data_IF_294485976827
#
_entry.id   IF_294485976827
#
_cell.length_a   1.000
_cell.length_b   1.000
_cell.length_c   1.000
_cell.angle_alpha   90.00
_cell.angle_beta   90.00
_cell.angle_gamma   90.00
#
_symmetry.space_group_name_H-M   'P 1'
#
loop_
_entity.id
_entity.type
_entity.pdbx_description
1 polymer ?
#
# COMPACT_ATOMS: atom_id res chain seq x y z
N UNK A 1 -10.09 16.47 -25.28
CA UNK A 1 -9.13 16.09 -24.40
C UNK A 1 -8.72 14.87 -25.17
N UNK A 2 -7.43 14.65 -25.32
CA UNK A 2 -6.44 13.54 -26.14
C UNK A 2 -6.84 12.43 -25.63
N UNK A 3 -7.47 11.47 -26.63
CA UNK A 3 -7.61 10.27 -26.21
C UNK A 3 -6.00 9.30 -26.76
N UNK A 4 -5.16 9.63 -25.64
CA UNK A 4 -3.85 8.53 -26.02
C UNK A 4 -4.24 8.00 -24.71
N UNK A 5 -4.25 6.58 -25.69
CA UNK A 5 -3.96 4.86 -24.30
C UNK A 5 -3.23 5.48 -23.45
N UNK A 6 -2.96 5.07 -22.52
CA UNK A 6 -2.23 4.80 -21.31
C UNK A 6 -1.11 4.46 -21.68
N UNK A 7 0.39 5.14 -21.28
CA UNK A 7 1.78 4.48 -21.65
C UNK A 7 1.53 3.18 -21.48
N UNK A 8 1.42 3.24 -19.72
CA UNK A 8 1.17 1.93 -19.05
C UNK A 8 0.54 1.11 -18.63
N UNK A 9 0.20 0.35 -19.01
CA UNK A 9 -1.09 -0.76 -18.84
C UNK A 9 -1.40 -1.36 -17.45
N UNK A 10 0.07 -1.77 -16.69
CA UNK A 10 -0.06 -1.73 -15.37
C UNK A 10 0.67 -1.29 -14.55
N UNK A 11 0.91 0.24 -13.40
CA UNK A 11 1.63 0.76 -12.36
C UNK A 11 1.94 -0.18 -10.97
N UNK A 12 3.00 0.01 -10.31
CA UNK A 12 2.69 0.09 -8.96
C UNK A 12 3.07 1.39 -8.64
N UNK A 13 2.21 1.94 -7.71
CA UNK A 13 1.96 3.06 -7.23
C UNK A 13 2.72 2.92 -5.35
N UNK A 14 3.78 3.43 -4.95
CA UNK A 14 4.17 3.41 -3.33
C UNK A 14 4.32 4.78 -2.76
N UNK A 15 3.18 4.84 -1.93
CA UNK A 15 2.49 6.16 -0.85
C UNK A 15 3.12 5.89 0.20
N UNK A 16 3.68 7.13 0.25
CA UNK A 16 4.68 7.18 1.80
C UNK A 16 3.28 7.30 2.86
N UNK A 17 3.65 6.31 4.01
CA UNK A 17 2.56 7.58 5.30
C UNK A 17 2.71 8.28 5.79
N UNK A 18 3.82 9.01 5.38
CA UNK A 18 3.87 10.66 5.68
C UNK A 18 2.97 11.40 4.55
N UNK A 19 2.94 11.06 3.50
CA UNK A 19 2.45 11.67 2.74
C UNK A 19 0.38 11.62 2.98
N UNK A 20 0.45 10.53 3.58
CA UNK A 20 -1.39 10.22 4.37
C UNK A 20 -1.70 11.29 5.42
N UNK A 21 -0.49 11.63 6.23
CA UNK A 21 -1.14 12.71 7.09
C UNK A 21 -1.07 13.92 6.90
N UNK A 22 -1.28 14.56 5.63
CA UNK A 22 -1.29 15.64 5.00
C UNK A 22 -0.96 16.67 6.03
N UNK A 23 -0.83 17.65 5.91
CA UNK A 23 -0.71 18.53 7.02
C UNK A 23 -0.56 18.39 8.62
N UNK A 24 -0.80 17.07 8.78
CA UNK A 24 -0.49 16.78 10.71
C UNK A 24 0.78 16.12 10.38
N UNK A 25 0.78 15.95 11.49
CA UNK A 25 2.19 15.32 12.21
C UNK A 25 2.28 13.77 11.94
N UNK A 26 1.11 13.14 12.65
CA UNK A 26 0.40 11.89 12.75
C UNK A 26 -0.80 11.67 12.01
N UNK A 27 -1.07 10.67 11.87
CA UNK A 27 -2.60 10.03 11.69
C UNK A 27 -3.05 9.80 9.95
N UNK A 28 -4.02 9.71 9.85
CA UNK A 28 -4.63 9.64 8.37
C UNK A 28 -5.59 10.83 8.01
N UNK A 29 -5.06 11.83 6.98
CA UNK A 29 -5.97 13.35 6.79
C UNK A 29 -7.19 12.71 5.79
N UNK A 30 -8.30 12.84 6.11
CA UNK A 30 -9.55 12.90 5.36
C UNK A 30 -9.03 13.26 3.62
N UNK A 31 -8.86 14.13 3.64
CA UNK A 31 -9.07 14.88 2.22
C UNK A 31 -7.34 13.98 1.34
N UNK A 32 -6.85 14.44 2.06
CA UNK A 32 -5.75 13.65 1.44
C UNK A 32 -6.11 12.09 0.71
N UNK A 33 -6.49 11.27 1.48
CA UNK A 33 -7.07 10.22 1.59
C UNK A 33 -8.19 9.91 0.15
N UNK A 34 -8.81 10.74 -0.19
CA UNK A 34 -9.76 10.86 -0.91
C UNK A 34 -9.23 11.57 -2.03
N UNK A 35 -8.48 12.74 -2.39
CA UNK A 35 -7.56 12.95 -3.24
C UNK A 35 -6.95 11.65 -3.93
N UNK A 36 -6.16 11.26 -3.15
CA UNK A 36 -5.59 9.83 -3.85
C UNK A 36 -6.54 8.84 -4.22
N UNK A 37 -7.55 8.66 -3.42
CA UNK A 37 -8.36 7.27 -4.26
C UNK A 37 -9.19 8.01 -5.27
N UNK A 38 -9.35 9.38 -5.53
CA UNK A 38 -9.93 9.78 -6.89
C UNK A 38 -9.27 9.67 -8.29
N UNK A 39 -7.33 9.97 -8.02
CA UNK A 39 -6.18 9.87 -8.88
C UNK A 39 -6.29 8.35 -8.99
N UNK A 40 -6.28 7.57 -8.34
CA UNK A 40 -6.77 6.09 -8.54
C UNK A 40 -7.54 5.22 -9.12
N UNK A 41 -8.94 5.79 -8.97
CA UNK A 41 -10.11 5.82 -10.10
C UNK A 41 -10.21 5.99 -11.37
N UNK A 42 -9.18 7.49 -11.24
CA UNK A 42 -9.04 8.44 -12.59
C UNK A 42 -8.15 7.15 -13.39
N UNK A 43 -7.64 6.55 -12.98
CA UNK A 43 -6.00 5.69 -13.79
C UNK A 43 -7.23 4.29 -13.67
N UNK A 44 -8.14 3.67 -12.90
CA UNK A 44 -8.75 2.54 -13.48
C UNK A 44 -9.67 2.73 -14.32
N UNK A 45 -10.16 3.74 -14.31
CA UNK A 45 -11.03 4.46 -15.55
C UNK A 45 -10.26 4.08 -16.68
N UNK A 46 -8.76 4.71 -16.69
CA UNK A 46 -8.12 4.51 -18.15
C UNK A 46 -8.07 3.36 -18.50
N UNK A 47 -8.32 2.36 -17.62
CA UNK A 47 -8.02 0.71 -18.00
C UNK A 47 -6.69 0.61 -17.56
N UNK A 48 -5.98 1.43 -16.71
CA UNK A 48 -4.82 0.77 -15.90
C UNK A 48 -4.67 0.06 -15.18
N UNK A 49 -4.11 -0.95 -14.58
CA UNK A 49 -4.28 -1.88 -13.56
C UNK A 49 -3.36 -1.06 -12.18
N UNK A 50 -3.76 -1.29 -11.51
CA UNK A 50 -3.01 -0.52 -10.22
C UNK A 50 -2.88 -1.36 -8.97
N UNK A 51 -1.52 -1.52 -8.59
CA UNK A 51 -0.77 -1.95 -7.09
C UNK A 51 -0.56 -0.92 -6.94
N UNK A 52 -0.67 -0.83 -5.31
CA UNK A 52 -0.52 -0.09 -4.34
C UNK A 52 0.46 -0.71 -3.17
N UNK A 53 1.35 0.10 -2.78
CA UNK A 53 2.57 -0.19 -1.53
C UNK A 53 2.34 0.95 -1.34
N UNK A 54 1.93 0.95 0.56
CA UNK A 54 1.46 2.25 1.34
C UNK A 54 2.58 1.46 2.71
N UNK A 55 3.37 2.90 2.80
CA UNK A 55 4.00 2.83 4.27
C UNK A 55 3.16 3.55 5.47
N UNK A 56 3.73 3.11 6.43
CA UNK A 56 2.85 2.95 7.62
C UNK A 56 3.71 4.89 8.60
N UNK A 57 4.69 5.25 8.52
CA UNK A 57 5.26 6.32 8.92
C UNK A 57 4.45 7.14 9.74
N UNK A 58 3.08 7.61 9.20
CA UNK A 58 1.78 8.46 9.49
C UNK A 58 1.14 8.35 10.98
N UNK A 59 1.32 6.43 10.94
CA UNK A 59 0.93 6.03 12.20
C UNK A 59 1.79 5.53 13.42
N UNK A 60 3.03 4.98 13.13
CA UNK A 60 4.05 5.13 13.60
C UNK A 60 5.35 5.02 13.22
N UNK A 61 6.08 5.64 14.26
CA UNK A 61 7.13 6.14 13.87
C UNK A 61 8.25 5.11 14.83
N UNK A 62 8.52 3.85 14.78
CA UNK A 62 9.49 2.61 15.11
C UNK A 62 10.71 3.11 15.50
N UNK A 63 11.57 3.90 14.70
CA UNK A 63 12.78 4.00 15.30
C UNK A 63 13.01 5.15 16.28
N UNK A 64 12.33 6.20 16.38
CA UNK A 64 12.20 7.15 17.98
C UNK A 64 12.13 6.13 19.18
N UNK A 65 10.91 5.11 18.69
CA UNK A 65 10.60 4.72 20.55
C UNK A 65 11.83 3.49 20.68
N UNK A 66 12.62 3.09 19.72
CA UNK A 66 13.61 2.07 19.71
C UNK A 66 14.73 2.89 20.07
N UNK A 67 14.84 4.37 19.40
CA UNK A 67 16.23 5.12 20.20
C UNK A 67 15.82 5.49 21.31
N UNK A 68 14.59 5.43 22.09
CA UNK A 68 14.37 5.44 23.66
C UNK A 68 14.66 4.17 24.54
N UNK A 69 14.53 3.39 23.54
CA UNK A 69 14.93 1.50 24.34
C UNK A 69 13.34 1.18 24.95
N UNK A 70 12.51 1.61 24.49
CA UNK A 70 11.00 1.35 25.04
C UNK A 70 10.53 -0.02 24.52
N UNK A 71 11.07 0.31 23.25
CA UNK A 71 10.74 -1.42 22.23
C UNK A 71 11.88 -1.67 21.29
N UNK A 72 12.32 -3.00 21.71
CA UNK A 72 12.61 -3.48 20.55
C UNK A 72 12.96 -3.56 19.20
N UNK A 73 13.98 -3.71 18.72
CA UNK A 73 14.22 -3.54 17.32
C UNK A 73 12.79 -4.58 15.84
N UNK A 74 12.74 -5.80 16.22
CA UNK A 74 11.83 -6.56 15.96
C UNK A 74 10.23 -6.56 16.27
N UNK A 75 10.30 -5.86 17.41
CA UNK A 75 8.71 -5.63 17.58
C UNK A 75 8.45 -4.08 17.46
N UNK A 76 9.41 -3.12 16.85
CA UNK A 76 9.14 -2.38 16.03
C UNK A 76 8.67 -2.20 14.92
N UNK A 77 9.29 -2.97 14.54
CA UNK A 77 9.68 -3.10 13.17
C UNK A 77 8.22 -4.27 12.72
N UNK A 78 7.54 -4.80 13.68
CA UNK A 78 6.01 -5.55 13.46
C UNK A 78 4.86 -4.34 13.43
N UNK A 79 5.39 -3.36 14.84
CA UNK A 79 4.02 -2.35 14.52
C UNK A 79 4.37 -1.42 13.80
N UNK A 80 5.42 -1.40 12.90
CA UNK A 80 5.49 -0.03 11.57
C UNK A 80 4.64 -1.25 10.35
N UNK A 81 4.87 -2.59 10.13
CA UNK A 81 4.16 -3.31 9.40
C UNK A 81 2.50 -3.38 9.52
N UNK A 82 2.29 -3.51 10.95
CA UNK A 82 0.95 -3.32 11.33
C UNK A 82 0.59 -1.61 11.17
N UNK A 83 0.79 -0.70 10.83
CA UNK A 83 0.68 0.53 10.61
C UNK A 83 0.65 0.54 9.03
N UNK A 84 0.83 -0.05 8.78
CA UNK A 84 0.82 -0.20 6.79
C UNK A 84 -0.48 -1.20 6.54
N UNK A 85 -1.01 -1.98 7.66
CA UNK A 85 -2.48 -2.16 7.45
C UNK A 85 -3.30 -1.35 7.64
N UNK A 86 -3.16 -0.34 8.76
CA UNK A 86 -3.89 0.23 9.14
C UNK A 86 -4.31 1.15 7.50
N UNK A 87 -3.29 1.74 7.51
CA UNK A 87 -3.15 2.44 6.04
C UNK A 87 -4.13 1.84 5.01
N UNK A 88 -3.77 0.54 4.52
CA UNK A 88 -4.16 0.24 3.70
C UNK A 88 -5.85 -0.01 3.49
N UNK A 89 -6.33 -0.89 5.02
CA UNK A 89 -7.38 -0.55 5.44
C UNK A 89 -8.66 0.71 4.88
N UNK A 90 -7.48 1.38 5.32
CA UNK A 90 -8.56 3.22 4.99
C UNK A 90 -8.14 3.88 3.40
N UNK A 91 -7.44 3.12 2.91
CA UNK A 91 -7.11 3.04 1.29
C UNK A 91 -8.41 2.10 0.74
N UNK A 92 -8.62 0.74 1.06
CA UNK A 92 -9.56 0.30 0.51
C UNK A 92 -10.81 0.74 0.40
N UNK A 93 -11.35 1.18 2.29
CA UNK A 93 -12.49 1.57 2.24
C UNK A 93 -13.04 3.13 1.37
N UNK A 94 -11.83 3.66 0.89
CA UNK A 94 -12.06 5.11 0.64
C UNK A 94 -12.01 4.54 -0.95
N UNK A 95 -11.59 3.22 -1.84
CA UNK A 95 -11.70 3.07 -2.97
C UNK A 95 -13.06 2.41 -3.36
N UNK A 96 -13.58 1.70 -2.27
CA UNK A 96 -15.22 1.67 -2.35
C UNK A 96 -15.77 1.59 -2.79
N UNK A 97 -15.66 2.98 -1.54
CA UNK A 97 -16.83 4.06 -1.67
C UNK A 97 -16.78 4.88 -3.03
N UNK A 98 -15.87 4.63 -3.71
CA UNK A 98 -15.63 5.00 -5.52
C UNK A 98 -16.10 3.90 -6.23
N UNK A 99 -16.32 2.67 -5.65
CA UNK A 99 -17.04 2.01 -6.52
C UNK A 99 -16.10 0.99 -7.17
N UNK A 100 -14.92 1.19 -6.67
CA UNK A 100 -13.73 0.62 -6.97
C UNK A 100 -12.99 -0.49 -6.55
N UNK A 101 -13.42 -1.80 -7.49
CA UNK A 101 -13.26 -3.30 -6.00
C UNK A 101 -11.59 -3.03 -5.60
N UNK A 102 -11.51 -3.54 -3.99
CA UNK A 102 -9.88 -2.95 -3.82
C UNK A 102 -10.01 -4.47 -3.14
N UNK A 103 -8.71 -5.21 -3.52
CA UNK A 103 -8.08 -5.67 -2.58
C UNK A 103 -6.53 -5.74 -1.36
N UNK A 104 -6.53 -5.76 -0.33
CA UNK A 104 -6.35 -6.02 0.50
C UNK A 104 -5.25 -7.25 0.94
N UNK A 105 -3.76 -7.08 0.66
CA UNK A 105 -2.74 -8.25 0.25
C UNK A 105 -1.78 -8.00 1.36
N UNK A 106 -1.72 -8.76 2.67
CA UNK A 106 -0.68 -8.69 3.12
C UNK A 106 0.33 -9.82 3.16
N UNK A 107 1.66 -9.65 3.65
CA UNK A 107 2.54 -10.14 4.09
C UNK A 107 2.79 -11.10 5.51
N UNK A 108 2.26 -10.22 6.34
CA UNK A 108 1.44 -11.22 7.33
C UNK A 108 -0.03 -11.96 7.42
N UNK A 109 0.12 -13.21 7.84
CA UNK A 109 -1.02 -13.24 8.02
C UNK A 109 -2.34 -12.98 9.19
N UNK A 110 -3.40 -12.01 8.89
CA UNK A 110 -4.01 -11.15 9.71
C UNK A 110 -5.14 -11.95 9.43
N UNK A 111 -5.20 -12.83 9.61
CA UNK A 111 -6.76 -13.57 9.23
C UNK A 111 -8.24 -13.02 8.64
N UNK A 112 -8.81 -12.76 9.06
CA UNK A 112 -10.29 -12.09 8.30
C UNK A 112 -10.11 -10.32 7.49
N UNK A 113 -9.28 -9.85 7.88
CA UNK A 113 -8.78 -8.46 7.95
C UNK A 113 -8.48 -8.63 6.79
N UNK A 114 -7.14 -9.15 6.06
CA UNK A 114 -6.34 -9.08 5.09
C UNK A 114 -6.36 -10.65 4.45
N UNK A 115 -6.20 -10.51 2.80
CA UNK A 115 -5.98 -11.90 2.15
C UNK A 115 -4.39 -12.03 2.14
N UNK A 116 -4.13 -13.63 2.42
CA UNK A 116 -2.34 -13.49 2.45
C UNK A 116 -1.84 -13.27 0.77
N UNK A 117 -0.75 -12.47 0.93
CA UNK A 117 -0.09 -12.32 -0.25
C UNK A 117 0.16 -13.69 -0.77
N UNK A 118 -0.21 -13.64 -2.04
CA UNK A 118 0.33 -14.58 -3.40
C UNK A 118 0.44 -13.34 -4.59
N UNK A 119 1.18 -13.97 -5.68
CA UNK A 119 1.87 -13.22 -6.78
C UNK A 119 0.41 -13.63 -8.20
N UNK A 120 0.52 -14.58 -7.80
CA UNK A 120 -0.59 -15.14 -8.69
C UNK A 120 -2.17 -14.76 -8.30
N UNK A 121 -2.51 -14.85 -7.42
CA UNK A 121 -3.51 -14.03 -7.00
C UNK A 121 -3.78 -12.58 -7.05
N UNK A 122 -2.62 -11.68 -7.03
CA UNK A 122 -2.53 -10.26 -7.00
C UNK A 122 -2.76 -10.04 -8.93
N UNK A 123 -2.16 -10.74 -9.46
CA UNK A 123 -2.02 -10.69 -10.90
C UNK A 123 -3.51 -11.02 -11.21
N UNK A 124 -4.18 -12.20 -11.03
CA UNK A 124 -5.48 -12.53 -11.31
C UNK A 124 -6.67 -11.37 -11.33
N UNK A 125 -6.17 -10.45 -9.59
CA UNK A 125 -7.00 -9.49 -9.19
C UNK A 125 -6.81 -8.49 -10.37
N UNK A 126 -5.20 -8.23 -10.35
CA UNK A 126 -5.42 -6.53 -11.64
C UNK A 126 -6.00 -6.82 -12.98
N UNK A 127 -5.38 -8.31 -13.30
CA UNK A 127 -6.35 -8.79 -14.67
C UNK A 127 -7.91 -8.04 -14.77
N UNK A 128 -8.28 -8.73 -13.63
CA UNK A 128 -9.93 -8.28 -13.32
C UNK A 128 -10.26 -6.68 -13.30
N UNK A 129 -9.38 -5.93 -13.14
CA UNK A 129 -9.44 -4.43 -12.93
C UNK A 129 -9.80 -3.85 -11.27
N UNK A 130 -9.11 -5.21 -10.69
CA UNK A 130 -9.45 -5.17 -9.21
C UNK A 130 -7.84 -4.34 -8.43
N UNK A 131 -8.26 -3.24 -7.70
CA UNK A 131 -6.89 -2.17 -7.27
C UNK A 131 -6.80 -3.50 -6.46
N UNK A 132 -5.39 -3.49 -6.14
CA UNK A 132 -4.33 -4.55 -4.91
C UNK A 132 -3.16 -3.58 -3.91
N UNK A 133 -3.89 -3.73 -2.98
CA UNK A 133 -3.05 -2.71 -2.17
C UNK A 133 -2.06 -3.97 -1.05
N UNK A 134 -0.61 -3.95 -0.99
CA UNK A 134 -0.04 -4.46 -0.40
C UNK A 134 0.64 -4.00 0.73
N UNK A 135 0.74 -5.02 1.85
CA UNK A 135 1.00 -3.69 3.20
C UNK A 135 1.79 -5.12 3.93
N UNK A 136 2.07 -4.85 5.03
CA UNK A 136 2.98 -5.47 5.94
C UNK A 136 4.37 -5.95 5.32
N UNK A 137 4.94 -4.84 4.45
CA UNK A 137 6.13 -5.41 3.90
C UNK A 137 6.51 -6.48 3.20
N UNK A 138 7.32 -7.08 3.54
CA UNK A 138 7.94 -8.25 3.07
C UNK A 138 7.72 -9.40 4.34
N UNK A 139 6.90 -8.96 5.43
CA UNK A 139 6.21 -9.76 6.47
C UNK A 139 7.86 -10.03 7.58
N UNK A 140 9.12 -9.81 7.45
CA UNK A 140 10.11 -9.79 7.92
C UNK A 140 10.94 -9.04 9.06
N UNK A 141 11.16 -8.80 9.85
CA UNK A 141 11.25 -7.74 10.55
C UNK A 141 12.64 -7.16 10.26
N UNK A 142 13.29 -6.52 10.34
CA UNK A 142 14.93 -5.82 9.53
C UNK A 142 14.59 -5.55 8.11
N UNK A 143 13.45 -5.54 7.45
CA UNK A 143 13.34 -5.27 5.89
C UNK A 143 12.43 -3.71 5.89
N UNK A 144 12.52 -3.49 5.62
CA UNK A 144 12.03 -2.20 5.61
C UNK A 144 10.82 -2.13 3.80
N UNK A 145 9.68 -1.47 3.91
CA UNK A 145 9.01 -1.33 2.29
C UNK A 145 9.33 -0.97 1.54
N UNK A 146 10.50 0.20 1.89
CA UNK A 146 11.81 0.50 0.61
C UNK A 146 12.95 -0.63 0.08
N UNK A 147 12.86 -1.82 0.95
CA UNK A 147 13.60 -2.90 0.00
C UNK A 147 13.21 -3.28 -1.38
N UNK A 148 11.26 -2.99 -1.03
CA UNK A 148 10.19 -3.85 -2.23
C UNK A 148 11.31 -3.02 -4.00
N UNK A 149 11.82 -1.78 -3.73
CA UNK A 149 12.50 -1.21 -4.73
C UNK A 149 13.93 -1.64 -4.84
N UNK A 150 14.46 -2.13 -4.46
CA UNK A 150 15.99 -2.37 -4.69
C UNK A 150 16.38 -4.29 -4.96
N UNK A 151 15.06 -4.98 -4.66
CA UNK A 151 15.13 -6.42 -4.65
C UNK A 151 14.54 -6.77 -6.26
N UNK A 152 14.83 -7.66 -7.30
CA UNK A 152 14.43 -8.21 -7.99
C UNK A 152 13.30 -8.42 -8.08
N UNK A 153 12.68 -9.13 -6.65
CA UNK A 153 11.13 -9.24 -6.32
C UNK A 153 10.34 -8.14 -6.72
N UNK A 154 10.66 -6.74 -7.13
CA UNK A 154 9.91 -5.59 -7.87
C UNK A 154 9.57 -6.05 -9.31
N UNK A 155 10.98 -6.67 -10.17
CA UNK A 155 10.31 -6.86 -11.51
C UNK A 155 9.52 -8.00 -11.88
N UNK A 156 9.59 -9.07 -11.08
CA UNK A 156 8.94 -10.25 -11.19
C UNK A 156 7.76 -9.93 -11.34
N UNK A 157 7.20 -9.23 -10.31
CA UNK A 157 5.83 -9.18 -10.07
C UNK A 157 4.70 -7.97 -10.35
N UNK A 158 5.39 -6.90 -10.80
CA UNK A 158 4.48 -5.90 -11.02
C UNK A 158 5.08 -4.79 -12.25
N UNK A 159 6.67 -5.20 -12.90
CA UNK A 159 6.93 -4.54 -13.98
C UNK A 159 6.72 -5.30 -15.49
N UNK A 160 5.94 -5.00 -15.95
CA UNK A 160 6.13 -5.18 -17.29
C UNK A 160 5.55 -4.43 -18.08
#
# INVERSE_FOLDING_TARGET
MSDKAPRYQRILLKLSGEALAGKNDMGIDSGVLDNMSLAIAHLVGLGVQVGIVVGGGNLYRGAALQKQGLVGRVTGDQMGMLATVMNGLAMRDALERRNIKCRLMSALPIGEVTENYSSRNAIRYLQNNEVCVFVAGTGNPFFTTCLLYTSDAADDLLCV
#
